data_IF_816933688875
#
_entry.id   IF_816933688875
#
_cell.length_a   1.000
_cell.length_b   1.000
_cell.length_c   1.000
_cell.angle_alpha   90.00
_cell.angle_beta   90.00
_cell.angle_gamma   90.00
#
_symmetry.space_group_name_H-M   'P 1'
#
loop_
_entity.id
_entity.type
_entity.pdbx_description
1 polymer ?
#
# COMPACT_ATOMS: atom_id res chain seq x y z
N UNK A 1 -10.07 -0.60 -15.54
CA UNK A 1 -9.36 -1.61 -15.76
C UNK A 1 -8.54 -1.82 -16.82
N UNK A 2 -9.09 -2.09 -17.82
CA UNK A 2 -8.38 -2.16 -18.74
C UNK A 2 -6.94 -1.38 -19.26
N UNK A 3 -6.68 -0.40 -19.00
CA UNK A 3 -5.43 0.66 -18.27
C UNK A 3 -4.64 -0.42 -17.48
N UNK A 4 -5.16 -0.86 -16.50
CA UNK A 4 -4.55 -1.42 -15.82
C UNK A 4 -3.93 -2.88 -16.32
N UNK A 5 -4.25 -3.34 -17.07
CA UNK A 5 -4.42 -4.80 -17.88
C UNK A 5 -3.11 -4.38 -18.84
N UNK A 6 -3.07 -3.24 -19.49
CA UNK A 6 -2.34 -2.91 -20.65
C UNK A 6 -1.03 -2.86 -19.45
N UNK A 7 -1.42 -1.63 -18.82
CA UNK A 7 0.51 -1.16 -17.86
C UNK A 7 1.11 -2.37 -16.94
N UNK A 8 0.32 -3.80 -16.32
CA UNK A 8 0.53 -4.81 -16.17
C UNK A 8 1.61 -5.65 -17.42
N UNK A 9 1.12 -5.83 -18.12
CA UNK A 9 1.59 -6.42 -19.79
C UNK A 9 2.89 -5.64 -19.89
N UNK A 10 2.91 -4.24 -19.97
CA UNK A 10 3.88 -3.35 -20.41
C UNK A 10 5.20 -3.90 -19.31
N UNK A 11 4.66 -3.80 -18.24
CA UNK A 11 5.50 -4.02 -16.98
C UNK A 11 5.53 -5.17 -16.78
N UNK A 12 5.56 -6.23 -17.89
CA UNK A 12 6.15 -7.58 -18.23
C UNK A 12 5.64 -8.39 -16.61
N UNK A 13 4.55 -8.33 -16.35
CA UNK A 13 3.88 -9.38 -15.87
C UNK A 13 3.30 -10.43 -16.51
N UNK A 14 3.14 -11.57 -16.53
CA UNK A 14 2.84 -12.71 -16.91
C UNK A 14 1.19 -13.21 -16.71
N UNK A 15 0.72 -14.03 -16.87
CA UNK A 15 -0.60 -15.10 -16.20
C UNK A 15 -0.61 -15.56 -17.27
N UNK A 16 -1.04 -17.25 -16.51
CA UNK A 16 -1.25 -18.54 -17.03
C UNK A 16 -2.54 -18.41 -16.66
N UNK A 17 -3.53 -19.05 -17.04
CA UNK A 17 -4.96 -19.39 -17.39
C UNK A 17 -5.76 -18.84 -16.07
N UNK A 18 -5.01 -16.86 -15.95
CA UNK A 18 -6.04 -16.44 -15.35
C UNK A 18 -6.41 -15.29 -15.67
N UNK A 19 -7.74 -14.31 -15.21
CA UNK A 19 -8.16 -13.19 -15.68
C UNK A 19 -8.43 -11.96 -14.57
N UNK A 20 -8.63 -11.08 -14.43
CA UNK A 20 -9.21 -10.06 -13.53
C UNK A 20 -10.75 -9.80 -14.36
N UNK A 21 -11.41 -9.88 -12.90
CA UNK A 21 -13.09 -9.75 -13.05
C UNK A 21 -13.13 -9.11 -11.19
N UNK A 22 -14.43 -8.59 -11.84
CA UNK A 22 -15.57 -7.78 -11.18
C UNK A 22 -16.68 -8.34 -10.38
N UNK A 23 -16.74 -8.40 -9.10
CA UNK A 23 -17.58 -9.24 -8.41
C UNK A 23 -18.28 -8.00 -7.81
N UNK A 24 -19.63 -8.39 -7.22
CA UNK A 24 -20.76 -7.73 -6.41
C UNK A 24 -20.12 -7.43 -4.95
N UNK A 25 -19.45 -8.82 -4.91
CA UNK A 25 -19.47 -9.21 -3.15
C UNK A 25 -17.70 -8.39 -2.94
N UNK A 26 -16.64 -8.63 -3.86
CA UNK A 26 -15.37 -8.42 -3.14
C UNK A 26 -14.86 -7.76 -3.77
N UNK A 27 -15.16 -7.19 -5.35
CA UNK A 27 -14.67 -5.81 -6.27
C UNK A 27 -13.96 -6.81 -7.02
N UNK A 28 -12.68 -5.99 -7.48
CA UNK A 28 -11.59 -6.86 -8.45
C UNK A 28 -11.30 -7.91 -7.50
N UNK A 29 -11.21 -9.19 -8.66
CA UNK A 29 -10.44 -10.13 -7.99
C UNK A 29 -9.93 -10.80 -9.34
N UNK A 30 -9.45 -12.35 -8.76
CA UNK A 30 -8.15 -13.16 -9.74
C UNK A 30 -9.12 -14.19 -9.95
N UNK A 31 -9.58 -14.63 -11.16
CA UNK A 31 -10.36 -15.86 -11.57
C UNK A 31 -9.52 -16.55 -12.85
N UNK A 32 -9.71 -18.27 -12.33
CA UNK A 32 -9.47 -19.21 -13.21
C UNK A 32 -10.41 -18.57 -14.82
N UNK A 33 -9.36 -18.56 -16.11
CA UNK A 33 -10.20 -18.10 -16.85
C UNK A 33 -10.11 -19.61 -18.12
N UNK A 34 -9.23 -21.23 -17.19
CA UNK A 34 -8.85 -22.32 -17.51
C UNK A 34 -8.77 -22.73 -16.41
N UNK A 35 -8.83 -24.33 -16.73
CA UNK A 35 -8.55 -25.51 -15.47
C UNK A 35 -7.06 -24.79 -15.57
N UNK A 36 -6.74 -25.21 -14.07
CA UNK A 36 -5.51 -24.96 -13.41
C UNK A 36 -4.85 -25.77 -12.46
N UNK A 37 -3.97 -26.48 -12.51
CA UNK A 37 -3.27 -27.74 -12.18
C UNK A 37 -2.95 -26.97 -10.84
N UNK A 38 -2.70 -27.83 -9.45
CA UNK A 38 -2.08 -27.65 -8.47
C UNK A 38 -0.57 -27.43 -8.55
N UNK A 39 -0.25 -26.43 -8.09
CA UNK A 39 1.56 -26.07 -7.88
C UNK A 39 1.70 -25.45 -9.60
N UNK A 40 0.83 -25.21 -10.38
CA UNK A 40 1.86 -24.16 -11.58
C UNK A 40 1.49 -22.45 -11.33
N UNK A 41 2.59 -22.35 -11.48
CA UNK A 41 2.55 -21.07 -11.32
C UNK A 41 1.51 -20.04 -12.26
N UNK A 42 0.54 -19.32 -11.75
CA UNK A 42 -0.05 -18.48 -12.49
C UNK A 42 -0.03 -16.83 -13.01
N UNK A 43 0.54 -16.81 -12.15
CA UNK A 43 0.92 -15.30 -12.29
C UNK A 43 2.48 -14.97 -11.93
N UNK A 44 3.80 -14.35 -12.77
CA UNK A 44 5.07 -14.15 -12.89
C UNK A 44 4.89 -12.65 -12.87
N UNK A 45 5.46 -11.73 -11.60
CA UNK A 45 5.35 -10.81 -11.39
C UNK A 45 6.71 -10.01 -11.45
N UNK A 46 7.36 -9.15 -11.81
CA UNK A 46 9.21 -8.71 -11.89
C UNK A 46 9.09 -8.18 -10.93
N UNK A 47 10.13 -8.16 -10.28
CA UNK A 47 10.50 -7.62 -8.83
C UNK A 47 10.94 -6.06 -8.92
N UNK A 48 11.15 -5.47 -10.18
CA UNK A 48 10.79 -4.01 -10.42
C UNK A 48 9.78 -3.48 -10.02
N UNK A 49 8.52 -4.01 -9.66
CA UNK A 49 7.16 -3.84 -9.25
C UNK A 49 6.79 -4.30 -7.68
N UNK A 50 7.74 -4.82 -7.52
CA UNK A 50 7.42 -5.09 -5.93
C UNK A 50 7.52 -3.73 -5.51
N UNK A 51 7.05 -3.29 -4.28
CA UNK A 51 6.93 -1.84 -3.53
C UNK A 51 7.40 -2.19 -1.90
N UNK A 52 8.64 -2.38 -2.33
CA UNK A 52 9.15 -2.00 -1.06
C UNK A 52 9.48 -0.62 -0.22
N UNK A 53 9.82 -0.43 1.26
CA UNK A 53 10.39 0.87 1.53
C UNK A 53 11.54 0.91 0.54
N UNK A 54 12.58 0.77 0.82
CA UNK A 54 13.86 0.13 0.18
C UNK A 54 14.29 0.85 -1.08
N UNK A 55 12.70 0.05 -2.15
CA UNK A 55 12.84 0.43 -3.21
C UNK A 55 12.15 1.63 -3.55
N UNK A 56 11.80 2.19 -2.90
CA UNK A 56 10.43 3.42 -2.99
C UNK A 56 11.69 4.78 -2.57
N UNK A 57 12.30 4.80 -1.71
CA UNK A 57 13.41 5.51 -1.68
C UNK A 57 14.65 5.57 -2.79
N UNK A 58 14.57 4.25 -3.63
CA UNK A 58 15.78 5.01 -4.19
C UNK A 58 14.81 4.65 -6.25
N UNK A 59 13.81 4.65 -6.43
CA UNK A 59 13.47 4.70 -7.29
C UNK A 59 11.58 6.13 -7.49
N UNK A 60 11.62 6.40 -6.13
CA UNK A 60 10.65 7.52 -5.97
C UNK A 60 11.14 8.76 -7.10
N UNK A 61 10.59 9.73 -7.48
CA UNK A 61 10.41 10.71 -8.11
C UNK A 61 11.07 11.96 -6.81
N UNK A 62 11.78 12.73 -7.57
CA UNK A 62 12.03 13.95 -6.74
C UNK A 62 11.10 14.61 -5.90
N UNK A 63 9.65 14.95 -6.40
CA UNK A 63 8.62 16.07 -5.87
C UNK A 63 7.82 14.91 -4.95
N UNK A 64 7.96 13.66 -4.89
CA UNK A 64 7.84 12.27 -3.62
C UNK A 64 8.98 12.76 -2.69
N UNK A 65 10.28 12.48 -3.11
CA UNK A 65 10.74 12.25 -2.12
C UNK A 65 11.62 13.39 -1.23
N UNK A 66 11.82 14.82 -1.89
CA UNK A 66 12.49 15.80 -0.79
C UNK A 66 11.45 16.46 0.28
N UNK A 67 10.50 16.42 0.10
CA UNK A 67 9.41 16.31 0.91
C UNK A 67 9.88 15.16 2.17
N UNK A 68 10.09 13.87 1.60
CA UNK A 68 9.77 12.76 2.83
C UNK A 68 11.15 13.01 3.61
N UNK A 69 12.64 13.00 2.47
CA UNK A 69 13.94 13.15 3.22
C UNK A 69 13.93 14.41 4.49
N UNK A 70 12.91 15.22 4.04
CA UNK A 70 13.39 16.65 4.47
C UNK A 70 12.75 16.32 5.91
N UNK A 71 11.38 15.77 5.72
CA UNK A 71 10.42 15.31 7.11
C UNK A 71 11.35 14.39 7.81
N UNK A 72 11.88 13.32 7.44
CA UNK A 72 12.80 12.25 8.45
C UNK A 72 13.98 12.99 9.18
N UNK A 73 14.54 14.12 8.09
CA UNK A 73 15.99 14.38 8.80
C UNK A 73 15.39 15.23 9.66
N UNK A 74 14.61 16.26 9.92
CA UNK A 74 13.46 17.26 10.89
C UNK A 74 13.57 16.25 12.32
N UNK A 75 12.39 15.62 11.79
CA UNK A 75 11.36 14.52 12.86
C UNK A 75 12.75 13.42 13.57
N UNK A 76 13.80 13.23 13.12
CA UNK A 76 14.42 12.20 13.61
C UNK A 76 15.75 12.68 13.62
N UNK A 77 16.07 14.29 14.00
CA UNK A 77 17.23 14.95 13.67
C UNK A 77 18.70 14.51 12.96
N UNK A 78 18.55 13.81 11.60
CA UNK A 78 19.23 13.33 10.51
C UNK A 78 19.82 14.21 9.82
N UNK A 79 21.16 13.97 9.90
CA UNK A 79 22.22 14.35 8.93
C UNK A 79 22.24 14.53 7.34
N UNK A 80 21.93 13.14 7.07
CA UNK A 80 22.31 12.58 5.77
C UNK A 80 21.10 11.62 5.18
N UNK A 81 21.08 11.69 4.14
CA UNK A 81 20.10 10.34 3.24
C UNK A 81 20.40 9.53 3.75
N UNK A 82 21.26 8.80 4.23
CA UNK A 82 21.61 7.42 4.11
C UNK A 82 21.24 7.18 5.56
N UNK A 83 21.72 7.89 6.52
CA UNK A 83 20.61 7.72 7.86
C UNK A 83 19.33 7.84 7.72
N UNK A 84 18.15 9.01 6.70
CA UNK A 84 17.15 8.56 6.39
C UNK A 84 16.79 7.47 6.12
N UNK A 85 17.77 6.65 4.78
CA UNK A 85 17.10 5.75 4.00
C UNK A 85 16.69 4.26 5.15
N UNK A 86 17.65 4.38 6.40
CA UNK A 86 18.04 3.46 7.33
C UNK A 86 16.73 3.47 8.04
N UNK A 87 16.28 4.31 9.13
CA UNK A 87 15.14 4.61 9.77
C UNK A 87 13.46 4.32 8.65
N UNK A 88 13.73 5.19 7.30
CA UNK A 88 12.83 4.80 6.59
C UNK A 88 12.12 3.59 6.35
N UNK A 89 13.76 2.84 5.84
CA UNK A 89 13.30 1.15 6.00
C UNK A 89 12.75 0.61 7.28
N UNK A 90 13.32 1.08 8.57
CA UNK A 90 12.31 0.72 10.08
C UNK A 90 11.19 0.86 9.93
N UNK A 91 10.88 1.73 9.01
CA UNK A 91 8.80 2.13 8.87
C UNK A 91 8.37 1.95 7.96
N UNK A 92 8.62 0.81 7.00
CA UNK A 92 8.13 0.82 6.35
C UNK A 92 6.69 0.72 6.13
N UNK A 93 5.73 0.68 7.00
CA UNK A 93 4.31 1.16 7.01
C UNK A 93 4.33 2.53 6.33
N UNK A 94 4.89 3.10 7.22
CA UNK A 94 4.70 5.44 7.27
C UNK A 94 4.96 5.14 5.77
N UNK A 95 6.09 5.16 5.03
CA UNK A 95 6.68 5.36 4.38
C UNK A 95 6.20 4.53 3.14
N UNK A 96 5.20 3.69 3.02
CA UNK A 96 4.52 2.99 1.70
C UNK A 96 3.17 3.62 1.83
N UNK A 97 2.66 3.94 3.12
CA UNK A 97 1.53 5.17 3.11
C UNK A 97 1.61 6.62 2.49
N UNK A 98 2.29 7.15 3.13
CA UNK A 98 3.11 8.17 2.14
C UNK A 98 3.41 7.99 0.77
N UNK A 99 3.80 7.44 0.04
CA UNK A 99 4.08 6.55 -1.15
C UNK A 99 2.33 6.59 -2.16
N UNK A 100 1.57 5.81 -0.84
CA UNK A 100 0.16 5.53 -1.18
C UNK A 100 -0.61 6.96 -1.57
N UNK A 101 -0.27 7.78 -0.66
CA UNK A 101 -0.84 9.27 -0.70
C UNK A 101 -0.53 10.42 -1.48
N UNK A 102 0.64 10.37 -1.58
CA UNK A 102 1.48 10.72 -2.84
C UNK A 102 0.68 10.14 -4.26
N UNK A 103 1.21 9.54 -4.77
CA UNK A 103 0.88 9.14 -5.99
C UNK A 103 -0.60 9.08 -5.95
N UNK A 104 -1.46 8.76 -5.46
CA UNK A 104 -2.96 8.79 -5.62
C UNK A 104 -3.76 9.98 -5.21
N UNK A 105 -3.21 11.01 -4.79
CA UNK A 105 -3.89 12.06 -4.46
C UNK A 105 -3.31 13.47 -5.01
N UNK A 106 -1.57 13.34 -5.31
CA UNK A 106 -0.71 14.77 -5.74
C UNK A 106 0.21 14.85 -6.80
N UNK A 107 0.32 13.29 -6.83
CA UNK A 107 1.06 12.94 -8.36
C UNK A 107 0.23 13.53 -9.57
N UNK A 108 0.40 14.58 -10.43
CA UNK A 108 -0.28 14.57 -11.55
C UNK A 108 0.37 13.73 -12.52
N UNK A 109 1.31 13.20 -12.47
CA UNK A 109 1.63 11.59 -13.84
C UNK A 109 2.33 11.24 -13.10
N UNK A 110 2.34 9.46 -12.94
CA UNK A 110 3.11 8.50 -12.38
C UNK A 110 3.16 7.41 -13.51
N UNK A 111 4.18 6.46 -13.86
CA UNK A 111 4.45 4.98 -14.02
C UNK A 111 2.67 4.39 -12.96
N UNK A 112 2.95 4.57 -11.88
CA UNK A 112 1.99 3.78 -11.22
C UNK A 112 0.80 4.07 -11.06
N UNK A 113 0.60 5.28 -11.74
CA UNK A 113 -0.82 5.97 -12.11
C UNK A 113 -2.19 4.46 -12.75
N UNK A 114 -2.13 3.96 -13.21
CA UNK A 114 -2.56 2.68 -13.35
C UNK A 114 -3.29 1.56 -12.38
N UNK A 115 -2.02 1.51 -11.82
CA UNK A 115 -2.05 0.54 -10.00
C UNK A 115 -3.00 1.54 -9.30
N UNK A 116 -2.50 2.80 -8.74
CA UNK A 116 -3.19 4.09 -7.77
C UNK A 116 -5.09 3.32 -8.30
N UNK A 117 -5.07 3.72 -9.74
CA UNK A 117 -6.65 3.84 -10.16
C UNK A 117 -7.22 2.86 -9.68
N UNK A 118 -6.81 1.32 -9.17
CA UNK A 118 -7.82 0.24 -9.09
C UNK A 118 -7.66 -0.43 -8.06
N UNK A 119 -7.24 0.62 -7.15
CA UNK A 119 -7.38 0.68 -5.67
C UNK A 119 -8.62 1.06 -4.81
N UNK A 120 -8.99 0.51 -3.64
CA UNK A 120 -10.11 1.02 -3.42
C UNK A 120 -10.30 2.61 -3.35
N UNK A 121 -11.31 3.39 -3.77
CA UNK A 121 -11.64 4.66 -3.44
C UNK A 121 -11.63 5.13 -2.21
N UNK A 122 -11.67 6.05 -1.39
CA UNK A 122 -11.71 6.83 -0.14
C UNK A 122 -13.21 6.87 0.16
N UNK A 123 -13.93 6.66 -1.21
CA UNK A 123 -15.26 6.55 -1.08
C UNK A 123 -16.13 5.55 -0.49
N UNK A 124 -15.24 4.60 -1.18
CA UNK A 124 -15.58 3.05 -0.87
C UNK A 124 -15.53 3.02 0.64
N UNK A 125 -14.12 3.02 0.94
CA UNK A 125 -13.64 3.02 2.42
C UNK A 125 -14.94 4.27 3.31
N UNK A 126 -14.98 5.17 2.83
CA UNK A 126 -16.15 6.04 3.65
C UNK A 126 -17.40 5.41 4.43
N UNK A 127 -17.96 4.58 3.03
CA UNK A 127 -18.92 3.41 2.93
C UNK A 127 -18.68 2.44 3.61
N UNK A 128 -17.63 1.76 3.72
CA UNK A 128 -17.88 0.26 4.13
C UNK A 128 -16.39 0.50 4.96
N UNK A 129 -15.64 1.24 5.35
CA UNK A 129 -14.82 0.63 6.34
C UNK A 129 -14.89 1.44 8.20
N UNK A 130 -14.82 0.52 8.83
CA UNK A 130 -14.80 0.40 10.34
C UNK A 130 -14.00 2.12 11.27
N UNK A 131 -13.04 2.23 10.67
CA UNK A 131 -12.09 3.13 10.82
C UNK A 131 -12.94 4.53 10.04
N UNK A 132 -13.63 4.47 9.43
CA UNK A 132 -14.45 5.81 8.46
C UNK A 132 -15.98 5.68 9.23
N UNK A 133 -16.58 4.61 9.97
CA UNK A 133 -17.51 4.41 9.88
C UNK A 133 -17.39 3.61 11.97
N UNK A 134 -16.38 5.00 13.07
CA UNK A 134 -16.16 4.10 13.87
C UNK A 134 -17.38 3.63 15.47
N UNK A 135 -18.56 4.74 15.04
CA UNK A 135 -19.62 4.86 16.01
C UNK A 135 -20.29 3.09 15.20
N UNK A 136 -20.19 2.08 14.99
CA UNK A 136 -21.20 0.84 14.52
C UNK A 136 -20.62 -0.09 15.60
N UNK A 137 -18.88 0.16 15.65
CA UNK A 137 -18.12 -0.65 17.11
C UNK A 137 -18.41 -0.03 18.58
N UNK A 138 -18.83 0.77 18.19
CA UNK A 138 -19.49 1.22 20.05
C UNK A 138 -20.42 0.56 20.86
N UNK A 139 -19.88 0.32 21.98
CA UNK A 139 -20.19 -0.88 23.17
C UNK A 139 -19.58 -1.89 22.70
N UNK A 140 -19.20 -2.28 21.93
CA UNK A 140 -18.34 -3.55 21.53
C UNK A 140 -16.69 -3.83 22.12
N UNK A 141 -16.78 -5.08 22.05
CA UNK A 141 -15.16 -5.29 22.74
C UNK A 141 -13.97 -4.46 21.53
N UNK A 142 -14.74 -4.19 20.14
CA UNK A 142 -13.36 -3.49 19.44
C UNK A 142 -13.48 -1.88 19.44
N UNK A 143 -14.28 -1.35 20.22
CA UNK A 143 -14.17 0.62 20.59
C UNK A 143 -13.23 0.56 20.74
N UNK A 144 -12.35 0.23 21.66
CA UNK A 144 -11.18 0.50 22.34
C UNK A 144 -10.24 0.39 21.19
N UNK A 145 -9.87 -0.89 20.92
CA UNK A 145 -9.17 -0.82 19.84
C UNK A 145 -8.78 0.09 18.47
N UNK A 146 -10.28 0.03 18.38
CA UNK A 146 -10.34 1.26 16.74
C UNK A 146 -10.52 2.24 17.19
N UNK A 147 -10.31 2.86 18.43
CA UNK A 147 -9.96 4.79 18.98
C UNK A 147 -8.75 4.65 18.79
N UNK A 148 -8.13 3.66 19.75
CA UNK A 148 -6.29 3.45 19.63
C UNK A 148 -5.86 4.11 18.42
N UNK A 149 -6.20 2.90 17.36
CA UNK A 149 -5.38 2.75 16.72
C UNK A 149 -5.84 3.91 15.61
N UNK A 150 -6.75 5.18 15.49
CA UNK A 150 -7.54 6.31 15.39
C UNK A 150 -6.62 7.52 15.83
N UNK A 151 -6.67 7.17 16.77
CA UNK A 151 -5.70 7.99 18.10
C UNK A 151 -4.24 8.13 17.13
N UNK A 152 -3.69 7.01 17.04
CA UNK A 152 -2.59 6.43 16.33
C UNK A 152 -2.39 7.48 15.36
N UNK A 153 -3.01 7.12 14.38
CA UNK A 153 -2.50 7.47 12.65
C UNK A 153 -3.18 9.29 13.18
N UNK A 154 -3.99 9.68 14.21
CA UNK A 154 -4.24 11.61 14.54
C UNK A 154 -2.55 11.54 14.75
N UNK A 155 -2.69 11.13 15.35
CA UNK A 155 -1.23 12.06 15.99
C UNK A 155 0.48 11.83 14.71
N UNK A 156 0.16 10.93 14.61
CA UNK A 156 1.45 10.60 13.22
C UNK A 156 0.71 11.91 11.78
N UNK A 157 -0.51 12.46 11.77
CA UNK A 157 -0.92 13.00 10.89
C UNK A 157 -0.45 14.55 11.47
N UNK A 158 -0.85 14.50 12.28
CA UNK A 158 -0.29 15.89 13.16
C UNK A 158 1.05 16.14 13.35
N UNK A 159 1.95 15.18 13.75
CA UNK A 159 3.47 15.47 13.00
C UNK A 159 3.95 15.43 12.61
N UNK A 160 3.26 14.67 11.18
CA UNK A 160 3.56 15.09 9.71
C UNK A 160 2.99 16.41 9.45
N UNK A 161 1.97 17.33 9.52
CA UNK A 161 1.87 18.30 9.71
C UNK A 161 2.45 19.62 9.99
N UNK A 162 2.74 19.47 11.27
CA UNK A 162 3.88 19.99 11.97
C UNK A 162 5.24 20.62 11.50
N UNK A 163 5.79 19.43 10.74
CA UNK A 163 7.24 19.03 10.72
C UNK A 163 7.38 19.06 8.95
N UNK A 164 6.20 18.54 8.07
CA UNK A 164 6.21 18.40 6.95
C UNK A 164 6.35 19.63 6.25
N UNK A 165 6.02 19.43 4.90
CA UNK A 165 6.47 20.40 3.63
C UNK A 165 5.94 20.05 2.65
N UNK A 166 5.40 21.10 1.64
CA UNK A 166 4.66 20.34 0.45
C UNK A 166 3.50 19.81 0.21
N UNK A 167 3.33 18.93 -0.45
CA UNK A 167 2.43 18.16 -0.21
C UNK A 167 1.93 17.35 0.72
N UNK A 168 2.94 17.42 1.64
CA UNK A 168 2.95 16.86 3.03
C UNK A 168 2.08 17.24 4.11
N UNK A 169 2.24 18.77 3.88
CA UNK A 169 1.41 19.46 4.54
C UNK A 169 0.20 19.59 4.39
N UNK A 170 -0.13 19.11 2.78
CA UNK A 170 -1.75 19.19 2.31
C UNK A 170 -2.49 17.89 2.67
N UNK A 171 -1.92 16.98 3.43
CA UNK A 171 -2.67 15.64 3.52
C UNK A 171 -3.50 15.54 4.36
N UNK A 172 -4.96 15.85 4.19
CA UNK A 172 -5.84 15.17 4.54
C UNK A 172 -6.30 14.51 5.32
N UNK A 173 -6.89 14.36 6.72
CA UNK A 173 -7.72 13.25 7.54
C UNK A 173 -7.86 11.77 6.82
N UNK A 174 -9.02 11.87 5.41
CA UNK A 174 -9.49 10.87 4.72
C UNK A 174 -8.43 10.34 3.88
N UNK A 175 -7.07 11.19 3.27
CA UNK A 175 -6.09 10.45 2.95
C UNK A 175 -5.26 9.83 3.86
N UNK A 176 -5.11 9.95 5.04
CA UNK A 176 -3.85 9.18 5.37
C UNK A 176 -5.00 7.92 6.15
N UNK A 177 -6.30 8.28 6.59
CA UNK A 177 -6.67 6.25 7.00
C UNK A 177 -7.42 6.14 5.96
N UNK A 178 -7.19 6.23 4.56
CA UNK A 178 -7.19 5.77 3.24
C UNK A 178 -6.25 4.96 2.87
N UNK A 179 -4.72 5.18 3.29
CA UNK A 179 -3.65 4.96 3.04
C UNK A 179 -3.24 3.77 4.02
N UNK A 180 -3.61 3.82 5.19
CA UNK A 180 -3.58 2.74 6.22
C UNK A 180 -4.24 1.50 5.97
N UNK A 181 -5.90 2.13 5.26
CA UNK A 181 -6.18 0.98 4.88
C UNK A 181 -6.40 0.41 3.64
N UNK A 182 -5.52 0.52 3.04
CA UNK A 182 -4.93 0.56 1.45
C UNK A 182 -3.88 -0.73 1.83
N UNK A 183 -3.24 -0.06 2.76
CA UNK A 183 -1.80 -0.61 3.07
C UNK A 183 -2.10 -1.78 3.85
N UNK A 184 -3.01 -2.29 4.76
CA UNK A 184 -3.39 -3.27 5.43
C UNK A 184 -4.02 -4.42 4.81
N UNK A 185 -4.80 -3.67 3.93
CA UNK A 185 -5.47 -4.69 3.33
C UNK A 185 -4.83 -5.42 2.05
N UNK A 186 -3.29 -4.87 1.98
CA UNK A 186 -2.34 -5.38 0.67
C UNK A 186 -1.36 -5.98 1.06
N UNK A 187 -0.60 -5.33 2.31
CA UNK A 187 1.10 -5.97 2.11
C UNK A 187 0.93 -6.58 2.90
N UNK A 188 2.07 -7.70 1.97
CA UNK A 188 2.55 -9.14 2.18
C UNK A 188 4.06 -8.66 2.73
N UNK A 189 4.87 -10.02 3.59
CA UNK A 189 6.15 -9.84 4.39
C UNK A 189 6.53 -10.69 2.63
N UNK A 190 7.98 -10.20 2.63
CA UNK A 190 8.55 -10.95 1.34
C UNK A 190 9.81 -10.74 2.05
N UNK A 191 10.46 -12.37 2.15
CA UNK A 191 12.05 -12.39 2.39
C UNK A 191 12.76 -14.07 2.40
N UNK A 192 13.73 -14.18 2.60
CA UNK A 192 14.10 -15.89 1.77
C UNK A 192 13.68 -16.27 3.75
N UNK A 193 13.12 -17.71 3.43
CA UNK A 193 12.69 -18.33 4.45
C UNK A 193 14.52 -19.58 4.58
N UNK A 194 15.35 -18.96 5.83
CA UNK A 194 15.75 -19.96 5.99
C UNK A 194 17.01 -19.26 7.09
N UNK A 195 17.43 -18.68 7.11
CA UNK A 195 18.53 -17.25 8.55
C UNK A 195 17.18 -15.98 8.25
N UNK A 196 16.96 -15.90 9.75
CA UNK A 196 16.11 -14.75 9.94
C UNK A 196 17.10 -13.42 9.89
N UNK A 197 16.54 -13.00 8.05
CA UNK A 197 16.83 -11.31 8.06
C UNK A 197 15.39 -11.25 7.94
N UNK A 198 14.86 -10.38 8.04
CA UNK A 198 13.56 -9.93 8.59
C UNK A 198 12.60 -9.81 7.23
N UNK A 199 11.51 -10.26 7.08
CA UNK A 199 10.45 -10.25 6.15
C UNK A 199 10.44 -8.48 6.02
N UNK A 200 10.68 -7.88 4.80
CA UNK A 200 10.02 -6.42 4.42
C UNK A 200 8.73 -6.36 4.02
N UNK A 201 8.09 -5.77 4.35
CA UNK A 201 6.48 -5.58 4.25
C UNK A 201 6.85 -5.09 2.56
N UNK A 202 6.34 -5.24 1.59
CA UNK A 202 5.53 -4.76 0.38
C UNK A 202 4.25 -4.69 -0.53
N UNK A 203 3.92 -3.72 -1.33
CA UNK A 203 2.73 -3.98 -1.71
C UNK A 203 3.22 -4.48 -3.26
N UNK A 204 2.57 -5.40 -3.79
CA UNK A 204 2.75 -6.06 -5.17
C UNK A 204 1.18 -6.10 -5.56
N UNK A 205 1.64 -4.99 -6.63
CA UNK A 205 0.54 -5.14 -7.87
C UNK A 205 0.36 -6.05 -8.79
N UNK A 206 -1.36 -6.45 -8.65
CA UNK A 206 -1.55 -7.50 -9.45
C UNK A 206 -1.85 -8.66 -8.29
N UNK A 207 -1.06 -9.04 -7.58
CA UNK A 207 -0.88 -9.99 -6.43
C UNK A 207 -1.66 -9.78 -5.45
N UNK A 208 -2.37 -8.61 -5.26
CA UNK A 208 -3.13 -8.14 -4.15
C UNK A 208 -4.28 -8.19 -5.01
N UNK A 209 -4.66 -8.48 -5.87
CA UNK A 209 -6.26 -8.78 -6.28
C UNK A 209 -6.56 -10.37 -6.01
N UNK A 210 -5.52 -11.24 -5.49
CA UNK A 210 -6.03 -12.26 -4.89
C UNK A 210 -7.04 -12.58 -3.50
N UNK A 211 -8.22 -12.81 -3.74
CA UNK A 211 -8.74 -12.55 -2.23
C UNK A 211 -8.56 -14.09 -1.39
N UNK A 212 -8.94 -13.54 -0.37
CA UNK A 212 -8.67 -14.77 0.68
C UNK A 212 -9.38 -15.91 0.16
N UNK A 213 -8.97 -17.06 0.11
CA UNK A 213 -10.15 -18.51 0.80
C UNK A 213 -9.56 -18.14 2.18
N UNK A 214 -11.06 -19.25 2.56
CA UNK A 214 -10.72 -20.11 3.87
C UNK A 214 -9.91 -21.42 3.96
N UNK A 215 -9.44 -22.02 2.92
CA UNK A 215 -8.69 -23.55 2.49
C UNK A 215 -7.06 -22.43 2.40
N UNK A 216 -6.12 -23.77 2.99
CA UNK A 216 -4.77 -23.43 2.96
C UNK A 216 -4.61 -22.17 2.45
N UNK A 217 -3.13 -21.22 2.89
CA UNK A 217 -2.68 -20.47 2.00
C UNK A 217 -1.45 -21.49 1.07
N UNK A 218 -1.75 -21.38 -0.21
CA UNK A 218 -0.65 -22.12 -1.01
C UNK A 218 0.77 -21.03 -1.52
N UNK A 219 0.78 -20.16 -0.41
CA UNK A 219 2.29 -19.36 -0.81
C UNK A 219 3.37 -20.49 -0.16
#
# INVERSE_FOLDING_TARGET
>A
MESFKEWANDNGIKTNGVTIETTQYSGNGLFASSHIKENTCVVEIPESLILTASKVLKTGDQPFLSPVYKYFMIHYELRSEEEVNSIAMEQERFLLCLFLIYYQFFATSSSWTPYMRILPSTDYFKDNHLFFNDFIVKGTCLETSVRAKLSVLRHELDEIKSQGSGWLSDIEWDMYVWADCTFWSRAVGIGESEVAVEASLALVPFFDLANHSLDNSNI
#
